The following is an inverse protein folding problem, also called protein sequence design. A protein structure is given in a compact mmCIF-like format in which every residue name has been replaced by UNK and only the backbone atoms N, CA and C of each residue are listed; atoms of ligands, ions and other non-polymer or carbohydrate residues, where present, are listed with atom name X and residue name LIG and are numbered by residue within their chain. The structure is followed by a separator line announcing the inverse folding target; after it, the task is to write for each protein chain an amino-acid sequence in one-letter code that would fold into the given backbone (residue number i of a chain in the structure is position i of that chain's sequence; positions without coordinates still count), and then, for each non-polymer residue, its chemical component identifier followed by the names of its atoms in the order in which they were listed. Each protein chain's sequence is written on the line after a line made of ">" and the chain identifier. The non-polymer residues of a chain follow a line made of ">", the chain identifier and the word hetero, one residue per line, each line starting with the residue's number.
data_IF_911118011101
#
_entry.id   IF_911118011101
#
_cell.length_a   1.000
_cell.length_b   1.000
_cell.length_c   1.000
_cell.angle_alpha   90.00
_cell.angle_beta   90.00
_cell.angle_gamma   90.00
#
_symmetry.space_group_name_H-M   'P 1'
#
loop_
_entity.id
_entity.type
_entity.pdbx_description
1 polymer ?
#
# COMPACT_ATOMS: atom_id res chain seq x y z
N UNK A 1 12.50 2.03 12.53
CA UNK A 1 11.91 0.32 12.91
C UNK A 1 11.32 0.08 11.72
N UNK A 2 11.17 -0.86 11.40
CA UNK A 2 10.94 -1.69 10.17
C UNK A 2 9.21 -1.66 10.74
N UNK A 3 8.54 -1.63 10.21
CA UNK A 3 6.62 -2.10 10.20
C UNK A 3 7.01 -3.23 9.44
N UNK A 4 6.34 -4.40 9.49
CA UNK A 4 6.12 -5.60 8.98
C UNK A 4 4.48 -5.73 8.77
N UNK A 5 3.73 -6.54 7.84
CA UNK A 5 2.60 -6.76 7.46
C UNK A 5 2.58 -7.75 6.78
N UNK A 6 2.06 -9.46 7.51
CA UNK A 6 1.90 -10.48 6.69
C UNK A 6 0.33 -10.50 5.75
N UNK A 7 0.59 -11.66 4.59
CA UNK A 7 -0.30 -12.12 3.78
C UNK A 7 -1.46 -12.38 5.30
N UNK A 8 -1.77 -12.82 5.95
CA UNK A 8 -2.36 -13.21 6.78
C UNK A 8 -3.33 -12.03 7.74
N UNK A 9 -2.30 -10.87 7.71
CA UNK A 9 -2.51 -9.48 8.17
C UNK A 9 -2.56 -9.51 9.71
N UNK A 10 -1.16 -10.29 9.68
CA UNK A 10 -0.48 -9.55 11.46
C UNK A 10 0.42 -8.94 10.48
N UNK A 11 0.48 -8.22 12.24
CA UNK A 11 1.30 -6.76 12.34
C UNK A 11 2.49 -7.03 13.67
N UNK A 12 3.54 -6.31 13.14
CA UNK A 12 4.51 -6.21 14.28
C UNK A 12 5.75 -5.13 13.46
N UNK A 13 6.44 -4.80 14.48
CA UNK A 13 7.71 -4.04 14.20
C UNK A 13 8.92 -4.08 14.61
N UNK A 14 10.06 -4.00 13.62
CA UNK A 14 11.48 -4.51 13.92
C UNK A 14 12.24 -3.22 14.24
N UNK A 15 12.97 -3.02 15.29
CA UNK A 15 14.27 -2.11 15.41
C UNK A 15 14.80 -2.03 14.28
N UNK A 16 15.62 -0.64 13.68
CA UNK A 16 16.24 -0.59 12.84
C UNK A 16 15.72 -0.89 11.37
N UNK A 17 16.48 -0.55 10.43
CA UNK A 17 16.15 -0.80 9.17
C UNK A 17 17.14 -1.77 7.99
N UNK A 18 17.79 -2.18 8.83
CA UNK A 18 18.78 -3.27 8.16
C UNK A 18 18.18 -4.91 8.15
N UNK A 19 16.97 -4.73 8.79
CA UNK A 19 16.46 -5.91 8.76
C UNK A 19 15.44 -6.66 7.54
N UNK A 20 16.04 -7.71 7.26
CA UNK A 20 14.86 -8.34 6.16
C UNK A 20 14.18 -8.87 6.47
N UNK A 21 12.69 -8.42 5.92
CA UNK A 21 11.47 -8.69 6.67
C UNK A 21 11.06 -10.16 5.83
N UNK A 22 11.67 -10.56 4.78
CA UNK A 22 11.28 -11.98 4.07
C UNK A 22 12.24 -12.69 5.42
N UNK A 23 13.08 -12.45 5.64
CA UNK A 23 14.20 -13.66 6.89
C UNK A 23 13.22 -14.03 7.46
N UNK A 24 12.01 -13.14 8.57
CA UNK A 24 11.75 -13.58 9.67
C UNK A 24 10.62 -14.42 9.94
N UNK A 25 10.52 -15.08 11.04
CA UNK A 25 10.13 -16.57 11.28
C UNK A 25 7.98 -15.77 11.05
N UNK A 26 7.21 -16.68 10.27
CA UNK A 26 6.43 -16.49 10.04
C UNK A 26 5.12 -17.40 10.40
N UNK A 27 3.70 -17.54 10.96
CA UNK A 27 3.20 -18.87 11.57
C UNK A 27 2.84 -19.15 10.28
N UNK A 28 2.30 -20.73 10.49
CA UNK A 28 2.44 -21.49 9.45
C UNK A 28 3.12 -21.35 8.29
N UNK A 29 2.06 -21.29 7.25
CA UNK A 29 2.10 -20.92 5.81
C UNK A 29 2.19 -19.74 5.74
N UNK A 30 2.12 -18.55 6.50
CA UNK A 30 2.10 -17.28 6.03
C UNK A 30 3.44 -16.49 5.47
N UNK A 31 3.57 -15.26 5.35
CA UNK A 31 4.76 -14.84 4.86
C UNK A 31 4.42 -13.19 4.72
N UNK A 32 5.22 -12.42 4.37
CA UNK A 32 5.49 -11.38 3.73
C UNK A 32 4.11 -10.99 2.84
N UNK A 33 3.88 -9.56 3.58
CA UNK A 33 2.59 -8.95 2.22
C UNK A 33 3.43 -7.45 1.96
N UNK A 34 3.55 -6.84 2.75
CA UNK A 34 4.33 -5.66 2.80
C UNK A 34 5.53 -4.96 3.67
N UNK A 35 6.16 -4.11 4.06
CA UNK A 35 6.96 -3.39 5.23
C UNK A 35 7.03 -2.00 4.73
N UNK A 36 7.23 -1.08 5.69
CA UNK A 36 7.74 0.33 5.67
C UNK A 36 8.89 0.60 6.95
N UNK A 37 9.75 1.27 6.32
CA UNK A 37 11.08 1.61 7.18
C UNK A 37 10.62 3.17 7.35
N UNK A 38 10.77 3.76 9.30
CA UNK A 38 10.93 4.56 9.67
C UNK A 38 10.60 5.32 10.66
N UNK A 39 10.64 5.66 11.49
CA UNK A 39 10.65 6.42 13.09
C UNK A 39 9.55 5.84 14.19
N UNK A 40 10.14 5.40 14.86
CA UNK A 40 8.56 4.67 16.32
C UNK A 40 7.72 5.54 16.73
N UNK A 41 8.62 7.23 16.04
CA UNK A 41 7.01 8.08 16.50
C UNK A 41 6.20 8.48 15.57
N UNK A 42 6.50 7.51 14.09
CA UNK A 42 5.32 7.87 13.42
C UNK A 42 4.13 7.38 13.20
N UNK A 43 3.32 8.02 12.28
CA UNK A 43 2.09 6.42 12.32
C UNK A 43 2.36 5.63 11.29
N UNK A 44 2.21 4.12 11.20
CA UNK A 44 1.72 3.92 10.34
C UNK A 44 0.66 3.53 9.81
N UNK A 45 0.40 3.31 8.36
CA UNK A 45 -0.59 3.33 7.94
C UNK A 45 -0.93 2.05 7.07
N UNK A 46 -1.95 1.30 7.21
CA UNK A 46 -2.54 0.36 6.31
C UNK A 46 -3.61 0.23 5.30
N UNK A 47 -3.45 0.10 4.36
CA UNK A 47 -4.39 0.12 3.27
C UNK A 47 -5.25 -1.22 3.44
N UNK A 48 -6.36 -1.61 3.51
CA UNK A 48 -7.21 -2.79 2.92
C UNK A 48 -7.55 -2.86 1.44
N UNK A 49 -7.84 -3.89 0.87
CA UNK A 49 -8.16 -4.79 -0.24
C UNK A 49 -9.18 -3.46 -1.14
N UNK A 50 -10.40 -2.89 -0.22
CA UNK A 50 -11.51 -1.99 -0.54
C UNK A 50 -11.21 -0.57 -0.45
N UNK A 51 -10.18 -0.64 -0.62
CA UNK A 51 -9.81 0.96 -0.37
C UNK A 51 -9.62 2.04 0.75
N UNK A 52 -9.65 1.64 2.12
CA UNK A 52 -9.88 2.12 3.22
C UNK A 52 -8.04 2.25 4.04
N UNK A 53 -8.31 3.21 4.50
CA UNK A 53 -6.82 3.40 4.80
C UNK A 53 -6.89 3.62 6.45
N UNK A 54 -6.36 3.01 7.34
CA UNK A 54 -6.11 2.69 8.90
C UNK A 54 -4.69 3.49 9.87
N UNK A 55 -4.89 3.70 10.71
CA UNK A 55 -3.74 4.14 11.30
C UNK A 55 -3.42 3.28 12.79
N UNK A 56 -2.26 3.11 12.79
CA UNK A 56 -1.45 2.54 14.13
C UNK A 56 -0.32 3.45 14.35
N UNK A 57 -0.21 3.84 15.43
CA UNK A 57 1.33 4.31 16.14
C UNK A 57 2.63 3.36 15.77
N UNK A 58 3.45 3.35 15.17
CA UNK A 58 4.59 2.78 14.82
C UNK A 58 5.20 1.86 16.42
N UNK A 59 4.98 2.72 17.13
CA UNK A 59 5.71 2.35 18.36
C UNK A 59 4.72 1.51 19.04
N UNK A 60 3.46 1.05 19.03
CA UNK A 60 2.46 0.36 19.92
C UNK A 60 2.64 -0.99 18.92
N UNK A 61 3.08 -0.91 18.31
CA UNK A 61 3.11 -2.65 16.89
C UNK A 61 4.17 -3.70 18.31
N UNK A 62 3.45 -4.97 18.36
CA UNK A 62 4.15 -5.65 19.06
C UNK A 62 5.66 -6.04 18.00
N UNK A 63 6.55 -6.41 18.98
CA UNK A 63 8.23 -6.48 18.30
C UNK A 63 8.40 -7.87 17.97
N UNK A 64 9.04 -6.97 16.78
CA UNK A 64 9.28 -8.42 15.70
C UNK A 64 10.03 -10.13 16.43
N UNK A 65 10.82 -9.90 17.84
CA UNK A 65 11.02 -11.01 18.43
C UNK A 65 9.83 -11.64 18.47
N UNK A 66 8.57 -11.46 18.97
CA UNK A 66 7.45 -12.91 18.34
C UNK A 66 7.27 -12.97 16.93
N UNK A 67 5.98 -13.35 16.73
CA UNK A 67 5.68 -13.53 15.22
C UNK A 67 4.34 -12.03 15.23
N UNK A 68 4.25 -11.66 15.98
CA UNK A 68 3.29 -10.67 15.76
C UNK A 68 1.95 -10.61 16.39
N UNK A 69 0.94 -9.96 15.80
CA UNK A 69 -0.88 -10.19 16.37
C UNK A 69 -1.64 -9.34 15.18
N UNK A 70 -2.61 -10.38 15.21
CA UNK A 70 -3.86 -10.05 14.42
C UNK A 70 -3.77 -8.44 14.08
N UNK A 71 -4.00 -8.00 13.22
CA UNK A 71 -4.30 -6.44 12.91
C UNK A 71 -6.08 -6.12 12.91
N UNK A 72 -6.37 -7.09 12.71
CA UNK A 72 -8.45 -6.93 13.37
C UNK A 72 -8.65 -6.83 14.43
N UNK A 73 -7.41 -7.45 15.46
CA UNK A 73 -7.27 -6.71 16.76
C UNK A 73 -7.46 -5.48 17.70
N UNK A 74 -7.09 -4.63 16.62
CA UNK A 74 -6.72 -3.45 16.42
C UNK A 74 -7.73 -2.30 15.87
N UNK A 75 -8.02 -2.82 14.61
CA UNK A 75 -8.68 -2.72 14.15
C UNK A 75 -10.11 -3.38 13.66
N UNK A 76 -11.37 -1.81 13.26
CA UNK A 76 -12.67 -2.58 13.23
C UNK A 76 -12.69 -2.68 11.55
N UNK A 77 -12.44 -3.67 11.01
CA UNK A 77 -12.07 -3.74 9.41
C UNK A 77 -13.66 -4.09 8.85
N UNK A 78 -14.04 -4.35 7.33
CA UNK A 78 -15.00 -4.79 7.39
C UNK A 78 -14.61 -6.06 7.08
N UNK A 79 -15.61 -7.61 6.96
CA UNK A 79 -15.36 -8.70 6.62
C UNK A 79 -14.95 -9.30 5.49
N UNK A 80 -14.29 -9.90 5.57
CA UNK A 80 -13.71 -10.30 4.21
C UNK A 80 -12.31 -9.68 3.67
N UNK A 81 -12.02 -8.09 4.27
CA UNK A 81 -11.20 -7.60 3.09
C UNK A 81 -9.54 -8.09 4.01
N UNK A 82 -8.78 -8.16 2.90
CA UNK A 82 -7.54 -8.18 3.05
C UNK A 82 -6.26 -6.61 3.64
N UNK A 83 -5.25 -7.15 4.23
CA UNK A 83 -4.29 -5.86 4.75
C UNK A 83 -3.14 -5.87 3.18
N UNK A 84 -3.28 -5.09 2.60
CA UNK A 84 -2.29 -5.31 0.77
C UNK A 84 -1.09 -4.01 1.01
N UNK A 85 -1.27 -2.83 2.24
CA UNK A 85 -0.30 -2.47 2.36
C UNK A 85 0.10 -1.37 3.09
N UNK A 86 1.57 -1.31 3.52
CA UNK A 86 2.20 -1.15 5.16
C UNK A 86 2.81 0.43 4.86
N UNK A 87 2.58 1.62 4.90
CA UNK A 87 3.21 2.53 5.13
C UNK A 87 4.51 3.34 6.29
N UNK A 88 5.39 4.29 6.63
CA UNK A 88 5.28 4.74 7.21
C UNK A 88 6.15 6.37 6.69
N UNK A 89 5.40 7.59 7.45
CA UNK A 89 6.50 8.72 6.76
C UNK A 89 5.71 9.71 7.58
N UNK A 90 5.89 10.80 7.14
CA UNK A 90 5.66 12.48 7.41
C UNK A 90 4.47 13.01 6.22
N UNK A 91 3.86 14.00 7.10
CA UNK A 91 3.10 14.62 6.52
C UNK A 91 3.08 14.83 5.21
N UNK A 92 4.29 15.50 4.55
CA UNK A 92 4.10 15.70 3.14
C UNK A 92 4.95 14.76 2.27
N UNK A 93 5.43 13.90 2.92
CA UNK A 93 5.85 12.44 2.25
C UNK A 93 5.06 12.02 0.96
N UNK A 94 5.38 11.73 -0.15
CA UNK A 94 4.00 11.48 -1.40
C UNK A 94 4.28 9.99 -1.53
N UNK A 95 3.25 9.44 -2.10
CA UNK A 95 2.29 8.03 -2.26
C UNK A 95 1.99 7.86 -3.19
N UNK A 96 2.51 7.32 -4.59
CA UNK A 96 1.70 6.39 -5.63
C UNK A 96 0.79 5.79 -4.96
N UNK A 97 -0.77 5.98 -5.08
CA UNK A 97 -1.78 4.73 -4.65
C UNK A 97 -2.52 4.64 -6.19
N UNK A 98 -3.12 3.08 -6.23
CA UNK A 98 -3.20 2.56 -7.13
C UNK A 98 -4.03 1.33 -6.85
N UNK A 99 -5.06 0.67 -8.13
CA UNK A 99 -5.52 -0.49 -7.94
C UNK A 99 -5.34 -1.39 -9.37
N UNK A 100 -6.25 -2.69 -8.91
CA UNK A 100 -5.69 -3.70 -10.17
C UNK A 100 -6.48 -3.09 -11.01
N UNK A 101 -7.56 -2.26 -11.34
CA UNK A 101 -8.43 -2.00 -12.35
C UNK A 101 -7.48 -0.72 -13.15
N UNK A 102 -6.40 -0.50 -12.84
CA UNK A 102 -5.80 0.49 -14.08
C UNK A 102 -5.79 2.05 -13.11
N UNK A 103 -6.39 2.54 -12.17
CA UNK A 103 -6.36 3.83 -11.90
C UNK A 103 -5.40 4.02 -11.02
N UNK A 104 -4.97 5.13 -10.81
CA UNK A 104 -4.15 6.01 -9.81
C UNK A 104 -3.90 7.35 -9.03
N UNK A 105 -3.50 7.41 -8.05
CA UNK A 105 -3.08 9.17 -8.10
C UNK A 105 -1.93 9.18 -7.02
N UNK A 106 -1.20 10.32 -6.66
CA UNK A 106 -0.09 10.72 -5.85
C UNK A 106 -1.11 11.41 -4.61
N UNK A 107 -0.72 10.85 -3.45
CA UNK A 107 -1.23 11.29 -2.49
C UNK A 107 -0.36 11.69 -1.32
N UNK A 108 -0.68 12.87 -0.21
CA UNK A 108 0.49 13.18 0.53
C UNK A 108 0.58 11.98 2.10
N UNK A 109 1.39 11.63 3.00
CA UNK A 109 0.81 11.18 3.82
C UNK A 109 -0.75 11.59 4.60
N UNK A 110 -0.19 12.81 5.42
CA UNK A 110 -1.57 13.29 6.39
C UNK A 110 -2.48 13.03 5.53
N UNK A 111 -3.28 12.62 4.49
CA UNK A 111 -4.16 12.64 4.00
C UNK A 111 -4.45 11.04 3.86
N UNK A 112 -3.56 9.37 3.92
CA UNK A 112 -4.14 8.85 4.47
C UNK A 112 -3.79 8.26 6.01
N UNK A 113 -3.78 9.26 6.76
CA UNK A 113 -4.09 8.94 8.10
C UNK A 113 -5.87 9.05 8.65
N UNK A 114 -6.11 8.34 9.23
CA UNK A 114 -7.23 8.11 10.05
C UNK A 114 -7.33 7.99 11.57
N UNK A 115 -8.02 9.05 12.48
CA UNK A 115 -7.88 8.80 13.79
C UNK A 115 -9.42 7.41 14.06
N UNK A 116 -9.72 6.82 13.31
CA UNK A 116 -11.04 6.14 13.43
C UNK A 116 -10.65 4.67 13.52
N UNK A 117 -10.66 3.80 14.34
CA UNK A 117 -10.95 2.35 13.85
C UNK A 117 -11.18 1.61 13.12
N UNK A 118 -12.30 2.80 12.61
CA UNK A 118 -13.05 1.89 11.36
C UNK A 118 -12.20 2.40 10.07
N UNK A 119 -11.39 3.02 9.57
CA UNK A 119 -11.11 3.14 8.88
C UNK A 119 -11.13 4.77 8.49
N UNK A 120 -10.75 5.16 7.16
CA UNK A 120 -11.28 6.07 6.39
C UNK A 120 -11.76 5.53 5.02
N UNK A 121 -12.36 5.70 4.16
CA UNK A 121 -12.50 5.69 2.46
C UNK A 121 -11.89 6.63 2.12
N UNK A 122 -10.44 6.29 1.25
CA UNK A 122 -9.23 6.80 0.89
C UNK A 122 -8.92 6.65 -0.66
N UNK A 123 -9.32 5.32 -1.26
CA UNK A 123 -9.49 5.45 -2.94
C UNK A 123 -10.49 4.77 -2.98
N UNK A 124 -11.55 4.98 -4.10
CA UNK A 124 -12.95 4.58 -4.91
C UNK A 124 -12.21 3.67 -5.55
N UNK A 125 -12.51 2.42 -5.53
CA UNK A 125 -11.84 1.34 -7.00
C UNK A 125 -13.24 1.17 -7.52
N UNK A 126 -12.99 0.82 -9.09
CA UNK A 126 -13.82 0.44 -9.72
C UNK A 126 -14.60 -1.27 -9.55
N UNK A 127 -15.93 -1.09 -9.71
CA UNK A 127 -16.09 -2.78 -10.02
C UNK A 127 -14.63 -3.54 -10.06
N UNK A 128 -15.03 -4.53 -9.43
CA UNK A 128 -14.51 -6.07 -9.62
C UNK A 128 -12.75 -5.35 -9.00
N UNK A 129 -12.28 -4.39 -8.73
CA UNK A 129 -10.95 -3.63 -8.60
C UNK A 129 -10.39 -4.27 -6.90
N UNK A 130 -9.33 -4.28 -6.65
CA UNK A 130 -8.50 -4.55 -5.16
C UNK A 130 -7.27 -2.84 -5.64
N UNK A 131 -7.49 -2.68 -4.53
CA UNK A 131 -5.85 -1.98 -3.93
C UNK A 131 -4.59 -2.40 -4.10
N UNK A 132 -3.85 -2.12 -4.44
CA UNK A 132 -2.35 -2.44 -4.98
C UNK A 132 -1.79 -1.54 -3.39
N UNK A 133 -0.21 -2.11 -3.32
CA UNK A 133 0.42 -1.67 -2.25
C UNK A 133 0.64 0.11 -2.76
N UNK A 134 1.04 0.92 -1.81
CA UNK A 134 1.03 1.81 -1.41
C UNK A 134 3.08 1.86 -1.93
N UNK A 135 3.40 3.08 -2.93
CA UNK A 135 4.75 3.18 -3.31
C UNK A 135 5.31 4.34 -2.93
N UNK A 136 6.08 4.60 -2.10
CA UNK A 136 6.88 6.03 -1.41
C UNK A 136 7.34 6.75 -2.85
N UNK A 137 7.22 7.62 -3.25
CA UNK A 137 7.50 8.68 -4.27
C UNK A 137 8.67 9.32 -3.53
N UNK A 138 10.09 9.27 -4.26
CA UNK A 138 10.97 10.38 -3.49
C UNK A 138 11.23 11.25 -4.74
N UNK A 139 12.24 12.64 -4.25
CA UNK A 139 11.92 13.49 -5.06
C UNK A 139 12.88 13.10 -6.13
N UNK A 140 14.02 11.94 -6.59
CA UNK A 140 14.62 12.14 -7.69
C UNK A 140 13.49 10.87 -8.16
N UNK A 141 12.49 10.26 -8.26
CA UNK A 141 11.58 9.90 -9.22
C UNK A 141 10.75 10.63 -10.08
N UNK A 142 10.83 10.35 -11.31
CA UNK A 142 10.49 11.29 -12.63
C UNK A 142 9.40 10.71 -13.05
N UNK A 143 9.67 9.30 -13.37
CA UNK A 143 8.47 8.34 -14.14
C UNK A 143 8.02 7.04 -12.95
N UNK A 144 6.98 6.80 -13.89
CA UNK A 144 5.96 5.32 -13.21
C UNK A 144 6.21 4.08 -14.59
N UNK A 145 6.47 3.01 -14.51
CA UNK A 145 5.96 2.38 -14.78
C UNK A 145 5.33 1.25 -14.23
N UNK A 146 4.26 1.28 -15.54
CA UNK A 146 3.15 0.15 -14.77
C UNK A 146 2.71 -1.05 -15.75
N UNK A 147 2.52 -2.29 -14.90
CA UNK A 147 2.19 -3.35 -15.97
C UNK A 147 1.41 -4.07 -15.33
N UNK A 148 0.65 -4.32 -16.22
CA UNK A 148 -0.27 -5.44 -16.62
C UNK A 148 -0.30 -7.28 -16.22
N UNK A 149 -1.08 -8.20 -15.67
CA UNK A 149 -0.41 -9.24 -15.64
C UNK A 149 -0.23 -10.11 -16.55
N UNK A 150 -0.91 -9.71 -18.18
CA UNK A 150 -0.41 -9.89 -19.41
C UNK A 150 1.10 -9.06 -20.15
N UNK A 151 1.30 -8.67 -19.66
CA UNK A 151 2.58 -8.13 -20.13
C UNK A 151 2.54 -6.50 -20.95
N UNK A 152 1.50 -5.80 -20.77
CA UNK A 152 1.11 -4.39 -21.23
C UNK A 152 1.77 -3.56 -20.10
N UNK A 153 3.30 -2.97 -20.56
CA UNK A 153 3.89 -2.05 -20.04
C UNK A 153 3.44 -0.43 -20.38
N UNK A 154 3.49 0.42 -19.99
CA UNK A 154 3.31 1.52 -19.97
C UNK A 154 4.21 2.69 -18.71
N UNK A 155 5.42 3.62 -19.17
CA UNK A 155 6.01 4.09 -19.03
C UNK A 155 5.54 5.38 -18.93
N UNK A 156 5.35 6.90 -17.69
CA UNK A 156 4.78 8.01 -17.94
C UNK A 156 5.48 8.69 -16.81
N UNK A 157 5.17 10.13 -17.26
CA UNK A 157 5.90 11.15 -16.02
C UNK A 157 4.95 11.24 -15.01
N UNK A 158 5.08 11.28 -13.60
CA UNK A 158 4.56 11.31 -12.62
C UNK A 158 4.12 12.83 -12.40
N UNK A 159 3.79 13.70 -13.14
CA UNK A 159 3.12 15.07 -12.91
C UNK A 159 2.04 14.87 -13.56
N UNK A 160 2.18 13.38 -14.34
CA UNK A 160 0.69 13.24 -15.30
C UNK A 160 -0.57 12.58 -14.11
N UNK A 161 0.05 12.20 -12.98
CA UNK A 161 -1.37 12.12 -12.08
C UNK A 161 -1.43 13.08 -11.04
N UNK A 162 -3.19 13.25 -10.73
CA UNK A 162 -3.07 14.04 -9.85
C UNK A 162 -3.02 13.77 -8.49
N UNK A 163 -2.46 14.97 -7.78
CA UNK A 163 -2.05 14.87 -5.97
C UNK A 163 -3.92 14.94 -5.58
N UNK A 164 -4.18 13.85 -5.00
CA UNK A 164 -5.34 13.71 -4.13
C UNK A 164 -5.06 13.46 -2.75
N UNK A 165 -6.71 14.02 -1.78
CA UNK A 165 -6.24 13.90 -0.98
C UNK A 165 -7.57 12.10 -0.71
N UNK A 166 -8.32 12.04 -1.34
CA UNK A 166 -9.32 10.81 -1.52
C UNK A 166 -9.61 10.58 -3.31
N UNK A 167 -10.37 9.68 -3.61
CA UNK A 167 -10.72 9.72 -4.71
C UNK A 167 -10.94 8.07 -5.82
N UNK A 168 -10.91 8.31 -6.79
CA UNK A 168 -10.76 7.53 -7.94
C UNK A 168 -9.25 7.80 -8.53
N UNK A 169 -9.05 9.04 -8.69
CA UNK A 169 -7.69 9.19 -9.80
C UNK A 169 -7.57 9.25 -11.34
N UNK A 170 -6.76 9.19 -12.12
CA UNK A 170 -6.84 8.88 -13.04
C UNK A 170 -6.63 7.24 -13.75
N UNK A 171 -6.44 7.64 -15.17
CA UNK A 171 -6.95 6.11 -15.18
C UNK A 171 -5.21 5.98 -15.74
N UNK A 172 -4.02 4.97 -14.87
CA UNK A 172 -2.96 4.46 -15.40
C UNK A 172 -2.68 3.33 -16.61
N UNK A 173 -3.16 2.95 -16.89
CA UNK A 173 -3.38 1.49 -17.73
C UNK A 173 -4.44 0.99 -18.26
N UNK A 174 -4.82 0.70 -19.31
CA UNK A 174 -6.69 0.50 -19.71
C UNK A 174 -6.86 -1.42 -19.64
N UNK A 175 -6.98 -1.35 -18.66
CA UNK A 175 -7.98 -3.12 -18.33
C UNK A 175 -9.55 -2.87 -18.55
N UNK A 176 -9.53 -3.48 -19.37
CA UNK A 176 -11.23 -3.83 -20.09
C UNK A 176 -12.08 -4.18 -19.21
N UNK A 177 -13.16 -3.58 -18.33
CA UNK A 177 -13.93 -4.12 -17.59
C UNK A 177 -13.80 -5.81 -17.41
N UNK A 178 -14.51 -5.91 -18.82
CA UNK A 178 -14.73 -7.26 -18.45
C UNK A 178 -13.97 -8.52 -18.28
N UNK A 179 -12.77 -8.28 -18.66
CA UNK A 179 -11.44 -8.96 -18.53
C UNK A 179 -11.06 -9.28 -17.05
N UNK A 180 -11.01 -7.67 -16.36
CA UNK A 180 -10.81 -7.33 -14.53
C UNK A 180 -11.85 -7.92 -14.07
N UNK A 181 -13.47 -8.21 -14.45
CA UNK A 181 -14.21 -9.19 -13.94
C UNK A 181 -14.19 -10.61 -13.83
N UNK A 182 -13.23 -10.86 -15.24
CA UNK A 182 -13.11 -12.78 -15.47
C UNK A 182 -11.92 -13.05 -14.57
N UNK A 183 -10.99 -12.18 -13.84
CA UNK A 183 -9.69 -12.29 -13.39
C UNK A 183 -8.34 -12.00 -14.51
N UNK A 184 -8.86 -12.02 -15.52
CA UNK A 184 -7.80 -12.18 -17.17
C UNK A 184 -6.72 -11.41 -17.08
N UNK A 185 -7.44 -10.31 -16.56
CA UNK A 185 -6.66 -8.64 -17.19
C UNK A 185 -6.45 -7.95 -15.98
N UNK A 186 -5.42 -7.05 -15.17
CA UNK A 186 -5.30 -6.36 -14.31
C UNK A 186 -4.26 -6.09 -13.98
N UNK A 187 -3.82 -4.85 -13.65
CA UNK A 187 -2.72 -3.91 -13.29
C UNK A 187 -1.98 -4.88 -12.00
N UNK A 188 -1.08 -5.29 -12.09
CA UNK A 188 -0.38 -6.27 -11.52
C UNK A 188 0.95 -5.57 -10.61
N UNK A 189 1.28 -4.61 -11.19
CA UNK A 189 2.85 -3.80 -10.39
C UNK A 189 2.93 -2.22 -10.76
N UNK A 190 3.69 -1.52 -10.39
CA UNK A 190 4.22 -0.43 -10.85
C UNK A 190 5.17 0.05 -10.41
N UNK A 191 6.28 0.41 -10.78
CA UNK A 191 7.39 0.99 -9.80
C UNK A 191 7.95 2.61 -10.66
N UNK A 192 8.93 2.87 -9.72
CA UNK A 192 9.01 4.41 -9.99
C UNK A 192 10.09 4.55 -10.64
N UNK A 193 10.61 5.03 -11.58
CA UNK A 193 12.17 5.24 -12.36
C UNK A 193 12.46 6.92 -11.78
N UNK A 194 14.03 6.62 -11.50
CA UNK A 194 14.50 7.93 -11.24
C UNK A 194 14.95 8.17 -12.41
N UNK A 195 15.45 9.81 -13.08
CA UNK A 195 16.14 9.97 -14.40
C UNK A 195 17.35 10.15 -13.78
N UNK A 196 18.89 9.33 -14.28
CA UNK A 196 20.11 9.77 -13.96
C UNK A 196 20.14 11.51 -14.96
N UNK A 197 20.32 12.49 -13.87
CA UNK A 197 21.04 13.77 -14.38
C UNK A 197 22.02 13.77 -14.91
#
# INVERSE_FOLDING_TARGET
>A
VTVVLSKAGWVRSAKGHEIDPNSLSYRGDDSLQDFARGKSNQLAVFLDSNGKAYSIPSHSLPSARGMGEPITGRLSADSGVKFVSASVGVDDDRFLIMNTGGYGYIAEYKNMISNKKSGRAFMRLPENAEMLKAIPVRKNHTHIAAVSNIGKLLIFEIDELPILGKGKGNKIINIPKDKLAAGEEFMAHAQLLATDS
#
